data_IF_770233452414
#
_entry.id   IF_770233452414
#
_cell.length_a   1.000
_cell.length_b   1.000
_cell.length_c   1.000
_cell.angle_alpha   90.00
_cell.angle_beta   90.00
_cell.angle_gamma   90.00
#
_symmetry.space_group_name_H-M   'P 1'
#
loop_
_entity.id
_entity.type
_entity.pdbx_description
1 polymer ?
#
# COMPACT_ATOMS: atom_id res chain seq x y z
N UNK A 1 -17.11 -10.51 7.72
CA UNK A 1 -16.11 -10.05 6.85
C UNK A 1 -16.39 -11.45 6.17
N UNK A 2 -16.13 -11.07 4.74
CA UNK A 2 -16.46 -12.31 3.64
C UNK A 2 -15.02 -12.42 2.54
N UNK A 3 -14.43 -14.11 2.54
CA UNK A 3 -13.33 -14.11 2.17
C UNK A 3 -13.56 -13.95 0.67
N UNK A 4 -13.09 -13.50 -0.16
CA UNK A 4 -12.92 -13.06 -1.58
C UNK A 4 -11.67 -13.30 -1.98
N UNK A 5 -11.99 -13.56 -3.89
CA UNK A 5 -11.04 -13.96 -4.80
C UNK A 5 -9.67 -12.55 -5.12
N UNK A 6 -9.14 -12.60 -5.47
CA UNK A 6 -7.86 -11.88 -6.15
C UNK A 6 -9.06 -10.78 -7.24
N UNK A 7 -9.29 -11.83 -8.10
CA UNK A 7 -10.22 -10.99 -9.03
C UNK A 7 -11.47 -10.09 -8.38
N UNK A 8 -12.02 -10.63 -7.67
CA UNK A 8 -13.25 -10.12 -6.93
C UNK A 8 -12.68 -8.47 -6.68
N UNK A 9 -11.53 -9.02 -6.21
CA UNK A 9 -10.85 -7.23 -5.21
C UNK A 9 -10.33 -6.10 -6.05
N UNK A 10 -10.24 -7.12 -7.58
CA UNK A 10 -9.77 -5.80 -8.44
C UNK A 10 -10.73 -5.20 -9.09
N UNK A 11 -11.97 -6.38 -8.87
CA UNK A 11 -13.29 -5.90 -9.73
C UNK A 11 -13.86 -4.74 -8.94
N UNK A 12 -13.89 -4.79 -7.09
CA UNK A 12 -14.50 -4.54 -6.47
C UNK A 12 -13.37 -3.26 -6.28
N UNK A 13 -12.27 -2.60 -6.37
CA UNK A 13 -11.49 -1.40 -6.51
C UNK A 13 -11.75 -0.70 -7.86
N UNK A 14 -11.55 -1.52 -9.01
CA UNK A 14 -11.41 -0.79 -10.02
C UNK A 14 -12.61 -1.11 -11.03
N UNK A 15 -13.67 -1.65 -11.01
CA UNK A 15 -14.75 -2.14 -11.93
C UNK A 15 -15.68 -0.61 -12.31
N UNK A 16 -15.76 0.52 -11.27
CA UNK A 16 -15.99 1.32 -11.54
C UNK A 16 -15.39 2.86 -10.50
N UNK A 17 -15.70 3.98 -11.56
CA UNK A 17 -15.01 4.65 -10.68
C UNK A 17 -15.34 5.40 -9.39
N UNK A 18 -14.22 5.44 -8.16
CA UNK A 18 -14.72 5.61 -6.95
C UNK A 18 -14.02 7.29 -6.62
N UNK A 19 -14.73 7.77 -5.17
CA UNK A 19 -14.06 8.79 -5.25
C UNK A 19 -12.53 9.09 -5.04
N UNK A 20 -12.33 7.93 -4.12
CA UNK A 20 -10.69 7.46 -4.00
C UNK A 20 -10.62 5.96 -3.52
N UNK A 21 -9.20 5.58 -3.71
CA UNK A 21 -8.82 4.19 -3.53
C UNK A 21 -7.45 4.67 -2.56
N UNK A 22 -7.78 4.01 -1.36
CA UNK A 22 -6.58 4.61 -0.25
C UNK A 22 -5.84 3.10 0.36
N UNK A 23 -4.70 3.04 0.37
CA UNK A 23 -4.12 1.63 0.75
C UNK A 23 -3.37 1.92 2.15
N UNK A 24 -3.30 1.44 2.89
CA UNK A 24 -2.54 1.29 4.08
C UNK A 24 -1.86 0.07 4.22
N UNK A 25 -0.29 0.47 4.43
CA UNK A 25 0.53 -1.21 4.20
C UNK A 25 1.08 -0.81 5.74
N UNK A 26 1.32 -2.17 6.60
CA UNK A 26 1.92 -2.15 7.97
C UNK A 26 2.89 -2.55 7.99
N UNK A 27 3.57 -3.55 6.72
CA UNK A 27 4.50 -4.58 7.05
C UNK A 27 5.85 -3.65 6.05
N UNK A 28 7.10 -4.60 7.22
CA UNK A 28 8.32 -3.62 6.65
C UNK A 28 9.10 -4.60 5.05
N UNK A 29 8.37 -5.48 5.21
CA UNK A 29 8.79 -6.70 4.02
C UNK A 29 7.26 -7.21 3.19
N UNK A 30 7.27 -7.06 2.06
CA UNK A 30 6.63 -7.63 1.53
C UNK A 30 7.14 -9.13 0.25
N UNK A 31 6.80 -10.23 0.35
CA UNK A 31 7.54 -11.28 -0.29
C UNK A 31 7.40 -10.91 -2.24
N UNK A 32 5.67 -10.87 -2.27
CA UNK A 32 5.91 -10.16 -3.46
C UNK A 32 6.57 -9.12 -4.41
N UNK A 33 6.89 -8.32 -3.61
CA UNK A 33 8.39 -7.50 -4.20
C UNK A 33 9.66 -7.95 -4.07
N UNK A 34 9.93 -9.83 -3.94
CA UNK A 34 11.25 -10.28 -3.57
C UNK A 34 11.82 -10.29 -5.00
N UNK A 35 11.13 -10.42 -6.13
CA UNK A 35 11.68 -10.65 -7.52
C UNK A 35 12.47 -9.19 -7.99
N UNK A 36 11.75 -8.19 -7.76
CA UNK A 36 12.23 -6.62 -7.57
C UNK A 36 13.51 -6.65 -6.84
N UNK A 37 13.43 -6.29 -5.51
CA UNK A 37 14.17 -6.64 -5.05
C UNK A 37 15.84 -7.52 -4.66
N UNK A 38 15.88 -8.42 -5.52
CA UNK A 38 16.63 -9.38 -5.75
C UNK A 38 17.59 -8.85 -7.19
N UNK A 39 16.81 -8.38 -8.30
CA UNK A 39 17.13 -7.09 -9.57
C UNK A 39 17.74 -5.89 -8.80
N UNK A 40 16.94 -5.37 -8.35
CA UNK A 40 17.78 -4.55 -7.02
C UNK A 40 19.05 -4.37 -7.06
N UNK A 41 18.84 -5.40 -5.92
CA UNK A 41 20.59 -5.93 -5.13
C UNK A 41 21.50 -6.35 -6.07
N UNK A 42 21.40 -6.96 -6.99
CA UNK A 42 22.06 -7.56 -7.99
C UNK A 42 22.77 -6.59 -8.94
N UNK A 43 21.84 -5.45 -9.04
CA UNK A 43 22.60 -4.74 -9.77
C UNK A 43 21.51 -4.70 -11.50
N UNK A 44 20.56 -5.36 -11.35
CA UNK A 44 20.04 -5.51 -12.90
C UNK A 44 18.96 -4.47 -13.09
N UNK A 45 19.31 -3.08 -13.74
CA UNK A 45 18.60 -1.81 -13.78
C UNK A 45 17.56 -1.96 -14.71
N UNK A 46 17.71 -3.19 -15.98
CA UNK A 46 16.78 -3.39 -16.90
C UNK A 46 15.23 -4.23 -16.35
N UNK A 47 15.57 -4.85 -15.41
CA UNK A 47 14.72 -5.53 -14.86
C UNK A 47 14.05 -4.50 -13.62
N UNK A 48 14.67 -3.19 -12.92
CA UNK A 48 14.35 -2.67 -12.06
C UNK A 48 13.66 -1.65 -12.77
N UNK A 49 14.00 -1.29 -13.85
CA UNK A 49 12.98 -0.01 -15.01
C UNK A 49 12.30 -0.73 -15.40
N UNK A 50 12.00 -1.72 -16.03
CA UNK A 50 10.79 -2.58 -16.56
C UNK A 50 9.34 -2.55 -15.67
N UNK A 51 9.81 -2.97 -14.05
CA UNK A 51 9.27 -3.16 -13.12
C UNK A 51 8.49 -2.51 -12.64
N UNK A 52 9.21 -0.95 -12.46
CA UNK A 52 8.74 0.44 -12.23
C UNK A 52 8.49 1.09 -12.72
N UNK A 53 8.27 0.73 -14.77
CA UNK A 53 7.55 1.30 -15.54
C UNK A 53 6.51 0.62 -15.50
N UNK A 54 6.06 -0.42 -15.13
CA UNK A 54 4.96 -0.88 -15.43
C UNK A 54 3.87 -0.43 -14.30
N UNK A 55 4.88 0.06 -12.67
CA UNK A 55 3.54 0.35 -11.66
C UNK A 55 3.36 1.64 -11.95
N UNK A 56 3.98 2.63 -12.78
CA UNK A 56 3.93 3.75 -12.90
C UNK A 56 2.84 3.97 -14.23
N UNK A 57 2.49 3.17 -14.75
CA UNK A 57 1.75 2.94 -15.94
C UNK A 57 0.56 2.96 -15.55
N UNK A 58 0.32 1.76 -14.67
CA UNK A 58 -0.96 0.96 -13.60
C UNK A 58 -1.31 2.45 -12.83
N UNK A 59 -0.29 2.99 -12.11
CA UNK A 59 -1.12 3.93 -11.15
C UNK A 59 -1.65 5.25 -11.81
N UNK A 60 -0.85 5.42 -13.07
CA UNK A 60 -1.22 6.34 -13.99
C UNK A 60 -2.66 6.70 -14.62
N UNK A 61 -2.83 5.17 -15.45
CA UNK A 61 -4.11 4.73 -15.93
C UNK A 61 -5.34 4.83 -15.15
N UNK A 62 -4.96 4.23 -13.88
CA UNK A 62 -6.00 4.48 -13.11
C UNK A 62 -6.35 5.80 -12.35
N UNK A 63 -5.58 6.98 -12.41
CA UNK A 63 -6.13 8.29 -12.16
C UNK A 63 -6.21 8.27 -13.24
N UNK A 64 -6.33 8.26 -14.37
CA UNK A 64 -6.69 8.84 -15.33
C UNK A 64 -8.35 8.14 -16.27
N UNK A 65 -8.45 6.91 -15.56
CA UNK A 65 -9.86 6.71 -15.40
C UNK A 65 -10.89 6.79 -14.06
N UNK A 66 -10.53 7.75 -13.12
CA UNK A 66 -11.40 8.30 -12.28
C UNK A 66 -11.01 7.85 -10.57
N UNK A 67 -9.60 6.68 -10.83
CA UNK A 67 -9.56 6.20 -9.51
C UNK A 67 -7.73 7.07 -8.59
N UNK A 68 -8.25 7.87 -8.40
CA UNK A 68 -7.38 8.73 -7.73
C UNK A 68 -7.21 8.06 -5.96
N UNK A 69 -5.86 7.58 -5.89
CA UNK A 69 -4.96 6.29 -5.11
C UNK A 69 -4.21 7.38 -4.39
N UNK A 70 -4.44 6.83 -2.85
CA UNK A 70 -2.98 7.44 -2.23
C UNK A 70 -2.98 6.09 -0.86
N UNK A 71 -1.61 6.32 -0.94
CA UNK A 71 -1.11 5.37 0.29
C UNK A 71 -0.06 5.82 1.16
N UNK A 72 -0.37 4.96 2.45
CA UNK A 72 0.57 5.02 3.35
C UNK A 72 1.32 4.28 3.91
N UNK A 73 2.58 3.85 3.87
CA UNK A 73 3.63 2.61 4.24
C UNK A 73 4.24 2.85 5.51
N UNK A 74 4.00 2.23 6.25
CA UNK A 74 4.36 2.08 7.66
C UNK A 74 6.11 1.75 7.55
N UNK A 75 6.84 2.19 7.82
CA UNK A 75 8.28 2.16 7.93
C UNK A 75 9.04 1.94 9.23
N UNK A 76 9.89 1.23 9.40
CA UNK A 76 11.14 0.79 10.64
C UNK A 76 12.10 1.23 10.36
N UNK A 77 12.70 2.13 11.26
CA UNK A 77 14.04 2.64 11.13
C UNK A 77 14.70 2.21 12.08
N UNK A 78 16.16 1.71 11.75
CA UNK A 78 17.09 2.35 10.64
C UNK A 78 16.71 1.49 9.67
N UNK A 79 16.51 1.96 8.26
CA UNK A 79 15.92 1.46 7.12
C UNK A 79 16.32 -0.31 7.10
N UNK A 80 16.07 -1.11 6.27
CA UNK A 80 16.01 -2.24 5.79
C UNK A 80 16.93 -1.93 4.59
N UNK A 81 17.97 -3.05 4.22
CA UNK A 81 17.84 -2.65 2.33
C UNK A 81 16.51 -2.84 1.40
N UNK A 82 15.73 -3.73 1.54
CA UNK A 82 14.27 -3.58 0.97
C UNK A 82 13.96 -2.20 1.20
N UNK A 83 13.79 -1.92 2.42
CA UNK A 83 13.18 -0.42 2.49
C UNK A 83 13.87 0.35 2.15
N UNK A 84 14.84 0.86 1.96
CA UNK A 84 15.92 1.55 1.28
C UNK A 84 15.31 1.42 -0.47
N UNK A 85 15.86 0.60 -1.27
CA UNK A 85 15.28 0.23 -2.02
C UNK A 85 13.92 0.85 -2.18
N UNK A 86 12.49 0.23 -1.91
CA UNK A 86 11.32 0.75 -1.49
C UNK A 86 11.13 2.17 -1.57
N UNK A 87 11.89 2.94 -0.84
CA UNK A 87 12.14 4.30 -0.75
C UNK A 87 12.97 5.19 -1.57
N UNK A 88 14.03 4.13 -2.61
CA UNK A 88 14.79 5.12 -3.31
C UNK A 88 14.39 4.93 -4.74
N UNK A 89 13.20 4.06 -5.17
CA UNK A 89 12.33 3.74 -6.07
C UNK A 89 11.02 3.93 -6.56
N UNK A 90 10.71 4.57 -5.18
CA UNK A 90 9.57 5.46 -5.41
C UNK A 90 9.04 6.61 -6.14
N UNK A 91 8.15 6.91 -6.75
CA UNK A 91 7.76 7.58 -7.78
C UNK A 91 7.53 9.29 -6.96
N UNK A 92 8.38 9.87 -7.70
CA UNK A 92 8.21 11.58 -6.90
C UNK A 92 6.34 11.76 -7.12
N UNK A 93 5.97 11.18 -8.60
CA UNK A 93 4.32 12.06 -8.63
C UNK A 93 3.71 11.08 -7.74
N UNK A 94 3.91 9.99 -7.21
CA UNK A 94 2.84 9.07 -6.34
C UNK A 94 2.60 9.97 -5.51
N UNK A 95 1.10 10.17 -4.83
CA UNK A 95 0.51 10.08 -3.13
C UNK A 95 0.86 9.56 -2.51
N UNK A 96 1.80 9.35 -2.14
CA UNK A 96 2.89 8.23 -0.89
C UNK A 96 2.95 9.05 0.21
N UNK A 97 2.72 8.26 1.70
CA UNK A 97 3.15 9.17 2.70
C UNK A 97 3.73 7.57 3.19
N UNK A 98 5.62 7.80 3.39
CA UNK A 98 6.27 7.34 4.39
C UNK A 98 5.82 7.80 5.66
N UNK A 99 5.33 6.06 7.26
CA UNK A 99 4.99 6.71 8.58
C UNK A 99 5.95 5.61 8.84
N UNK A 100 7.12 6.65 9.61
CA UNK A 100 7.84 5.82 11.11
C UNK A 100 6.83 5.61 11.96
N UNK A 101 7.33 4.07 12.23
CA UNK A 101 6.72 3.33 13.26
C UNK A 101 6.94 3.73 14.68
N UNK A 102 7.51 4.42 14.97
CA UNK A 102 7.40 5.47 16.44
C UNK A 102 6.45 5.78 16.71
N UNK A 103 5.77 6.54 15.69
CA UNK A 103 4.78 7.67 15.46
C UNK A 103 3.42 7.22 15.57
N UNK A 104 3.39 5.75 15.27
CA UNK A 104 2.18 4.83 15.67
C UNK A 104 1.81 4.29 17.14
N UNK A 105 2.63 4.37 17.69
CA UNK A 105 2.35 3.96 19.51
C UNK A 105 1.34 4.08 19.68
N UNK A 106 0.88 5.14 19.74
CA UNK A 106 -0.63 5.43 20.57
C UNK A 106 -2.21 5.52 19.29
N UNK A 107 -1.74 4.81 18.06
CA UNK A 107 -2.96 5.41 16.47
C UNK A 107 -3.35 3.73 16.90
N UNK A 108 -4.70 3.63 17.00
CA UNK A 108 -5.53 2.49 16.53
C UNK A 108 -5.39 2.21 14.95
N UNK A 109 -4.82 1.52 14.55
CA UNK A 109 -4.58 0.60 13.12
C UNK A 109 -5.43 -0.72 12.90
N UNK A 110 -5.69 -0.85 12.10
CA UNK A 110 -6.49 -2.28 11.74
C UNK A 110 -5.16 -3.35 11.97
N UNK A 111 -5.54 -4.81 11.78
CA UNK A 111 -4.63 -5.54 12.21
C UNK A 111 -3.95 -6.03 11.25
N UNK A 112 -4.65 -5.80 9.86
CA UNK A 112 -3.97 -6.13 8.66
C UNK A 112 -4.00 -4.81 7.73
N UNK A 113 -3.18 -5.15 6.14
CA UNK A 113 -3.10 -4.27 5.30
C UNK A 113 -4.48 -3.92 4.69
N UNK A 114 -4.87 -2.66 4.37
CA UNK A 114 -6.15 -2.37 3.98
C UNK A 114 -6.39 -2.15 2.94
N UNK A 115 -6.97 -1.97 1.91
CA UNK A 115 -7.50 -0.98 0.75
C UNK A 115 -9.11 -0.69 1.14
N UNK A 116 -9.20 1.29 0.91
CA UNK A 116 -10.53 1.06 1.03
C UNK A 116 -10.78 1.99 0.26
N UNK A 117 -12.21 2.07 -0.04
CA UNK A 117 -12.69 2.44 -1.50
C UNK A 117 -14.29 2.56 -0.80
N UNK A 118 -14.80 4.02 -0.81
CA UNK A 118 -16.17 4.45 -0.62
C UNK A 118 -16.52 3.98 0.64
N UNK A 119 -17.55 2.86 0.75
CA UNK A 119 -17.87 1.92 1.83
C UNK A 119 -17.91 0.47 1.80
N UNK A 120 -16.50 0.23 1.21
CA UNK A 120 -15.51 -0.50 1.74
C UNK A 120 -14.64 -0.96 1.88
N UNK A 121 -14.23 -1.86 2.72
CA UNK A 121 -12.62 -2.47 3.11
C UNK A 121 -12.54 -3.63 2.30
N UNK A 122 -11.02 -3.92 2.17
CA UNK A 122 -10.38 -4.67 1.51
C UNK A 122 -8.92 -5.26 2.78
N UNK A 123 -9.21 -6.11 3.35
CA UNK A 123 -7.46 -6.54 4.34
C UNK A 123 -7.23 -7.80 3.06
N UNK A 124 -5.86 -7.17 3.04
CA UNK A 124 -4.78 -8.48 2.94
C UNK A 124 -4.25 -9.23 3.91
N UNK A 125 -4.58 -10.55 4.00
CA UNK A 125 -4.12 -11.27 4.89
C UNK A 125 -2.59 -11.74 4.61
N UNK A 126 -1.35 -11.53 5.53
CA UNK A 126 -0.15 -11.52 5.32
C UNK A 126 0.03 -12.68 6.29
N UNK A 127 0.17 -13.79 5.67
CA UNK A 127 1.28 -15.22 7.01
C UNK A 127 2.26 -14.48 7.16
N UNK A 128 3.07 -15.60 8.48
CA UNK A 128 4.11 -14.99 9.16
C UNK A 128 5.31 -15.33 7.95
N UNK A 129 5.01 -15.92 6.95
CA UNK A 129 6.55 -15.93 5.65
C UNK A 129 6.31 -14.61 4.72
N UNK A 130 5.35 -13.83 5.17
CA UNK A 130 4.96 -12.35 4.36
C UNK A 130 4.31 -12.73 3.21
N UNK A 131 4.00 -13.60 2.57
CA UNK A 131 3.28 -13.92 1.58
C UNK A 131 1.56 -13.50 1.79
N UNK A 132 0.71 -13.35 0.89
CA UNK A 132 -0.72 -13.25 0.91
C UNK A 132 -0.80 -14.60 1.04
N UNK A 133 -1.98 -14.62 2.07
CA UNK A 133 -2.77 -16.10 2.42
C UNK A 133 -4.59 -15.61 2.23
N UNK A 134 -4.73 -14.92 2.52
CA UNK A 134 -6.48 -14.12 2.46
C UNK A 134 -6.76 -12.84 2.03
N UNK A 135 -7.62 -12.96 1.20
CA UNK A 135 -8.19 -11.30 1.37
C UNK A 135 -9.58 -11.55 1.97
N UNK A 136 -10.19 -10.48 2.37
CA UNK A 136 -11.34 -10.74 3.35
C UNK A 136 -12.00 -8.56 2.80
N UNK A 137 -13.52 -9.15 2.77
CA UNK A 137 -14.27 -8.18 2.67
C UNK A 137 -14.90 -7.68 3.69
N UNK A 138 -15.23 -6.24 3.90
CA UNK A 138 -16.55 -5.59 4.90
C UNK A 138 -16.79 -4.43 4.22
N UNK A 139 -18.41 -4.30 4.12
CA UNK A 139 -18.91 -3.63 4.68
C UNK A 139 -20.07 -2.60 5.41
N UNK A 140 -19.88 -3.39 6.26
CA UNK A 140 -20.09 -3.07 7.79
C UNK A 140 -19.05 -1.67 8.13
N UNK A 141 -20.63 -0.40 8.21
CA UNK A 141 -20.35 0.84 8.35
C UNK A 141 -18.90 0.89 9.51
N UNK A 142 -19.13 0.30 10.47
CA UNK A 142 -18.36 0.71 11.76
C UNK A 142 -16.77 0.04 11.49
N UNK A 143 -16.53 -0.71 10.74
CA UNK A 143 -15.55 -1.22 10.18
C UNK A 143 -15.11 -0.55 9.29
N UNK A 144 -15.45 -0.20 7.83
CA UNK A 144 -15.16 1.11 7.25
C UNK A 144 -14.94 2.12 7.87
N UNK A 145 -15.64 2.70 8.99
CA UNK A 145 -15.64 3.92 9.12
C UNK A 145 -13.95 3.84 10.74
N UNK A 146 -13.95 2.88 10.85
CA UNK A 146 -12.75 2.77 12.07
C UNK A 146 -11.57 2.46 10.80
N UNK A 147 -11.51 1.97 9.57
CA UNK A 147 -10.49 2.15 8.77
C UNK A 147 -10.03 3.13 7.93
N UNK A 148 -11.29 4.17 8.05
CA UNK A 148 -11.01 5.29 7.01
C UNK A 148 -10.44 5.78 8.34
N UNK A 149 -10.61 6.56 10.05
CA UNK A 149 -10.19 7.22 10.66
C UNK A 149 -8.80 6.76 10.70
N UNK A 150 -8.35 5.53 10.85
CA UNK A 150 -7.15 4.99 10.88
C UNK A 150 -6.20 5.72 9.91
N UNK A 151 -6.80 5.29 8.61
CA UNK A 151 -5.66 6.09 7.71
C UNK A 151 -5.63 7.33 7.08
N UNK A 152 -6.76 8.17 7.63
CA UNK A 152 -6.73 9.63 7.66
C UNK A 152 -5.74 10.15 8.90
N UNK A 153 -5.51 9.35 9.86
CA UNK A 153 -4.82 9.31 10.71
C UNK A 153 -3.28 9.19 10.44
N UNK A 154 -3.37 8.02 10.35
CA UNK A 154 -1.99 7.73 9.78
C UNK A 154 -1.22 8.40 8.00
N UNK A 155 -2.29 9.06 7.53
CA UNK A 155 -2.00 10.13 6.68
C UNK A 155 -1.63 11.43 6.78
N UNK A 156 -2.05 11.99 7.75
CA UNK A 156 -1.94 12.76 8.76
C UNK A 156 -0.25 13.19 9.27
N UNK A 157 0.32 11.84 9.86
CA UNK A 157 1.26 11.69 10.82
C UNK A 157 2.32 11.52 9.80
N UNK A 158 2.46 11.00 8.48
CA UNK A 158 3.58 10.43 7.59
C UNK A 158 4.05 11.40 6.54
N UNK A 159 5.14 11.41 6.21
CA UNK A 159 6.19 11.98 5.69
C UNK A 159 5.96 12.36 4.03
N UNK A 160 5.65 13.19 3.49
CA UNK A 160 4.87 12.99 1.82
C UNK A 160 6.56 12.15 1.37
N UNK A 161 6.38 11.44 0.35
CA UNK A 161 7.36 10.80 -0.26
C UNK A 161 8.28 11.64 -0.78
N UNK A 162 8.39 12.81 -1.43
CA UNK A 162 9.99 13.52 -1.91
C UNK A 162 10.25 14.16 -0.81
N UNK A 163 9.84 14.28 0.66
CA UNK A 163 10.27 14.81 1.96
C UNK A 163 10.72 14.11 2.76
N UNK A 164 10.69 12.91 2.75
CA UNK A 164 11.05 11.91 3.56
C UNK A 164 12.54 11.29 3.59
N UNK A 165 13.66 11.71 4.29
CA UNK A 165 14.44 11.50 4.34
C UNK A 165 14.96 10.78 5.61
N UNK A 166 15.38 9.07 5.43
CA UNK A 166 15.90 8.33 6.53
C UNK A 166 17.08 8.67 6.76
#
# INVERSE_FOLDING_TARGET
MELISASRRLELLFGEPAQEVRKLELRDFYEVDRPLFEAWRSGDRETVEETMRGHRAFLTGKAALGFPYRRVRVISEPLSEYQRMAVGLADPEERLRWLPRPLLSAVPLPGNDCLIRDDLVIFNLIGGDNQQTEIQLSIDPNVVGFCNDAFERAWSLGVPNGKYKP
#
